data_IF_586418481623
#
_entry.id   IF_586418481623
#
_cell.length_a   1.000
_cell.length_b   1.000
_cell.length_c   1.000
_cell.angle_alpha   90.00
_cell.angle_beta   90.00
_cell.angle_gamma   90.00
#
_symmetry.space_group_name_H-M   'P 1'
#
loop_
_entity.id
_entity.type
_entity.pdbx_description
1 polymer ?
#
# COMPACT_ATOMS: atom_id res chain seq x y z
N UNK A 1 -1.46 13.64 -21.34
CA UNK A 1 -1.51 12.36 -21.83
C UNK A 1 -1.28 11.67 -20.42
N UNK A 2 -2.59 11.17 -20.01
CA UNK A 2 -2.31 10.61 -18.53
C UNK A 2 -1.96 9.26 -19.01
N UNK A 3 -1.06 8.12 -19.13
CA UNK A 3 -1.12 6.72 -19.40
C UNK A 3 -1.74 6.29 -18.34
N UNK A 4 -2.79 5.44 -18.66
CA UNK A 4 -3.96 4.49 -17.71
C UNK A 4 -2.95 3.46 -17.59
N UNK A 5 -1.75 3.08 -16.41
CA UNK A 5 -1.59 1.82 -16.67
C UNK A 5 -2.50 0.63 -15.88
N UNK A 6 -2.47 -0.27 -17.09
CA UNK A 6 -3.61 -1.19 -16.47
C UNK A 6 -3.88 -1.51 -14.55
N UNK A 7 -4.97 -1.88 -14.34
CA UNK A 7 -5.10 -2.20 -12.81
C UNK A 7 -4.63 -3.61 -12.82
N UNK A 8 -3.91 -4.45 -12.20
CA UNK A 8 -3.53 -5.36 -12.05
C UNK A 8 -4.68 -6.08 -11.62
N UNK A 9 -5.26 -7.03 -12.34
CA UNK A 9 -6.27 -8.32 -12.07
C UNK A 9 -5.92 -9.00 -10.75
N UNK A 10 -6.34 -9.35 -9.51
CA UNK A 10 -5.70 -10.24 -8.34
C UNK A 10 -6.84 -10.77 -8.18
N UNK A 11 -6.50 -12.29 -7.48
CA UNK A 11 -7.28 -13.05 -7.17
C UNK A 11 -7.70 -13.17 -5.97
N UNK A 12 -8.84 -13.13 -5.42
CA UNK A 12 -9.53 -13.28 -3.71
C UNK A 12 -8.52 -13.84 -3.10
N UNK A 13 -7.61 -14.91 -3.10
CA UNK A 13 -6.38 -15.53 -2.86
C UNK A 13 -5.52 -14.37 -2.32
N UNK A 14 -5.07 -13.63 -3.40
CA UNK A 14 -4.14 -12.44 -3.77
C UNK A 14 -4.55 -11.62 -2.68
N UNK A 15 -6.19 -10.98 -2.55
CA UNK A 15 -6.13 -10.03 -2.03
C UNK A 15 -6.08 -10.72 -0.58
N UNK A 16 -6.24 -11.79 0.04
CA UNK A 16 -6.54 -12.45 1.27
C UNK A 16 -5.19 -12.69 1.85
N UNK A 17 -4.16 -12.77 0.88
CA UNK A 17 -2.74 -12.88 1.37
C UNK A 17 -2.01 -11.31 1.72
N UNK A 18 -2.65 -10.29 1.10
CA UNK A 18 -2.42 -9.12 1.38
C UNK A 18 -2.90 -8.40 2.37
N UNK A 19 -4.13 -8.79 2.96
CA UNK A 19 -4.77 -8.45 3.87
C UNK A 19 -4.07 -8.91 4.93
N UNK A 20 -3.67 -10.38 5.21
CA UNK A 20 -3.15 -10.43 6.13
C UNK A 20 -1.56 -10.16 6.21
N UNK A 21 -0.97 -9.78 5.37
CA UNK A 21 0.17 -9.19 5.40
C UNK A 21 0.49 -7.89 5.97
N UNK A 22 -0.68 -6.94 5.38
CA UNK A 22 -0.69 -5.50 5.93
C UNK A 22 -1.45 -5.38 7.35
N UNK A 23 -2.16 -6.57 7.57
CA UNK A 23 -2.82 -6.43 9.16
C UNK A 23 -1.56 -6.89 9.87
N UNK A 24 -0.67 -7.54 9.56
CA UNK A 24 0.24 -8.04 10.43
C UNK A 24 1.33 -7.33 10.72
N UNK A 25 1.93 -6.89 9.62
CA UNK A 25 3.07 -5.55 9.61
C UNK A 25 2.46 -4.24 10.42
N UNK A 26 1.31 -3.96 10.35
CA UNK A 26 0.70 -2.40 11.23
C UNK A 26 0.57 -3.05 12.68
N UNK A 27 0.22 -4.45 12.77
CA UNK A 27 0.60 -4.80 14.13
C UNK A 27 1.38 -4.85 14.89
N UNK A 28 2.43 -5.22 14.28
CA UNK A 28 4.05 -4.91 14.70
C UNK A 28 4.04 -3.71 15.09
N UNK A 29 4.08 -2.36 14.37
CA UNK A 29 4.24 -1.60 14.57
C UNK A 29 3.27 -0.99 15.85
N UNK A 30 2.19 -0.83 16.36
CA UNK A 30 1.33 -1.23 17.27
C UNK A 30 2.02 -1.87 18.55
N UNK A 31 2.55 -2.99 18.45
CA UNK A 31 3.04 -3.29 19.35
C UNK A 31 3.89 -2.80 20.02
N UNK A 32 4.89 -1.85 18.90
CA UNK A 32 5.81 -1.02 19.15
C UNK A 32 5.33 0.28 19.52
N UNK A 33 4.39 0.54 19.79
CA UNK A 33 4.08 1.75 20.33
C UNK A 33 3.37 2.94 19.24
N UNK A 34 4.04 3.14 18.09
CA UNK A 34 3.39 3.17 16.66
C UNK A 34 2.50 3.02 15.88
N UNK A 35 1.85 3.97 15.06
CA UNK A 35 0.86 3.49 14.15
C UNK A 35 1.34 3.67 12.77
N UNK A 36 0.53 3.72 11.79
CA UNK A 36 0.82 4.05 10.37
C UNK A 36 -0.07 5.14 10.28
N UNK A 37 0.04 6.13 9.58
CA UNK A 37 -0.64 7.76 9.02
C UNK A 37 -1.64 7.44 8.01
N UNK A 38 -3.63 8.06 8.37
CA UNK A 38 -4.37 7.72 7.82
C UNK A 38 -3.71 7.34 6.18
N UNK A 39 -2.83 8.40 5.46
CA UNK A 39 -2.74 8.21 3.82
C UNK A 39 -1.66 6.86 3.92
N UNK A 40 -1.18 6.59 4.93
CA UNK A 40 -0.71 4.91 4.56
C UNK A 40 -1.50 4.08 4.53
N UNK A 41 -2.27 4.14 5.84
CA UNK A 41 -3.65 3.24 5.80
C UNK A 41 -4.29 3.24 4.17
N UNK A 42 -4.70 4.13 4.13
CA UNK A 42 -5.32 3.96 2.99
C UNK A 42 -4.61 3.88 1.48
N UNK A 43 -3.43 3.26 1.32
CA UNK A 43 -2.83 3.19 -0.13
C UNK A 43 -2.60 1.55 0.50
N UNK A 44 -2.78 1.20 1.61
CA UNK A 44 -2.43 -0.23 2.28
C UNK A 44 -3.84 -1.30 1.36
N UNK A 45 -4.94 0.03 2.11
CA UNK A 45 -6.46 -0.25 1.23
C UNK A 45 -6.55 -0.61 -0.21
N UNK A 46 -5.99 0.14 -0.50
CA UNK A 46 -5.67 0.07 -2.29
C UNK A 46 -4.94 -0.83 -2.74
N UNK A 47 -4.17 -1.27 -2.16
CA UNK A 47 -2.97 -2.68 -2.32
C UNK A 47 -3.72 -3.40 -1.99
N UNK A 48 -4.35 -4.09 -1.27
CA UNK A 48 -5.07 -4.89 -0.60
C UNK A 48 -6.14 -5.05 -1.77
N UNK A 49 -6.75 -3.84 -2.13
CA UNK A 49 -8.28 -4.33 -3.37
C UNK A 49 -7.12 -4.85 -4.99
N UNK A 50 -5.78 -4.49 -5.23
CA UNK A 50 -5.44 -4.66 -6.18
C UNK A 50 -5.17 -3.64 -7.04
N UNK A 51 -5.77 -2.00 -6.44
CA UNK A 51 -5.69 -1.21 -7.15
C UNK A 51 -4.36 -0.22 -7.01
N UNK A 52 -3.16 -0.82 -6.52
CA UNK A 52 -2.25 -0.24 -6.51
C UNK A 52 -0.96 -1.74 -6.78
N UNK A 53 0.15 -1.27 -7.00
CA UNK A 53 0.85 -2.25 -7.39
C UNK A 53 2.07 -1.60 -6.00
N UNK A 54 3.33 -2.68 -5.58
CA UNK A 54 3.91 -2.12 -4.95
C UNK A 54 4.84 -0.93 -4.96
N UNK A 55 4.94 -1.23 -6.43
CA UNK A 55 6.03 0.58 -6.47
C UNK A 55 5.34 1.49 -6.81
N UNK A 56 4.14 1.44 -7.03
CA UNK A 56 3.09 3.02 -7.23
C UNK A 56 2.79 3.02 -5.83
N UNK A 57 2.47 1.94 -5.00
CA UNK A 57 1.87 2.39 -3.48
C UNK A 57 3.35 2.80 -3.00
N UNK A 58 4.82 2.47 -3.43
CA UNK A 58 6.15 3.34 -2.47
C UNK A 58 6.36 4.65 -3.10
N UNK A 59 6.17 4.75 -4.43
CA UNK A 59 6.10 6.13 -5.26
C UNK A 59 5.42 7.18 -4.09
N UNK A 60 3.96 6.65 -4.32
CA UNK A 60 2.98 7.62 -3.52
C UNK A 60 3.57 7.95 -2.17
N UNK A 61 3.86 7.55 -0.99
CA UNK A 61 4.23 7.02 0.26
C UNK A 61 5.77 7.87 0.33
N UNK A 62 6.34 8.22 -1.12
CA UNK A 62 7.69 9.00 -0.96
C UNK A 62 7.05 10.28 -1.31
N UNK A 63 6.86 10.72 -2.26
CA UNK A 63 6.39 11.49 -3.03
C UNK A 63 5.19 12.50 -1.62
N UNK A 64 4.54 11.61 -1.00
CA UNK A 64 3.88 12.06 -0.07
C UNK A 64 4.32 13.52 1.29
N UNK A 65 5.57 12.38 1.39
CA UNK A 65 6.90 12.69 2.23
C UNK A 65 8.12 13.60 2.10
N UNK A 66 7.69 14.13 0.31
CA UNK A 66 8.65 15.07 0.15
C UNK A 66 9.90 14.55 -0.17
N UNK A 67 10.06 13.05 -0.51
CA UNK A 67 11.27 12.50 -1.05
C UNK A 67 11.25 11.87 -2.32
N UNK A 68 12.20 12.74 -3.05
CA UNK A 68 12.59 12.27 -4.48
C UNK A 68 13.32 11.39 -4.41
N UNK A 69 13.02 10.14 -5.41
CA UNK A 69 14.02 9.15 -5.73
C UNK A 69 14.20 8.88 -6.96
N UNK A 70 15.65 9.09 -6.57
CA UNK A 70 16.86 9.29 -7.82
C UNK A 70 17.02 8.54 -8.84
#
# INVERSE_FOLDING_TARGET
>A
MTTIEPRPVITDAEKARRAKSVHSIRRSQQIEGGDISPFAQALSEQYIAGELTPAQMRERLLKHHGVTVK
#
